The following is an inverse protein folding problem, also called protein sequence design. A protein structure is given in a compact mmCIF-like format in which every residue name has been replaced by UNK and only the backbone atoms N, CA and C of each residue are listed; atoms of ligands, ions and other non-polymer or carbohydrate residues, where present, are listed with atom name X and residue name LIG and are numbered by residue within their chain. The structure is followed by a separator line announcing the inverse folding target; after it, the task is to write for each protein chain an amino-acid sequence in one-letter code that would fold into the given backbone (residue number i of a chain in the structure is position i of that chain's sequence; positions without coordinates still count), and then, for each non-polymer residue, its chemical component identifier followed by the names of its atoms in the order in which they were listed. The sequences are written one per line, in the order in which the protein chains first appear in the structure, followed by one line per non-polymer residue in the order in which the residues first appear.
data_IF_000365516886
#
_entry.id   IF_000365516886
#
_cell.length_a   1.000
_cell.length_b   1.000
_cell.length_c   1.000
_cell.angle_alpha   90.00
_cell.angle_beta   90.00
_cell.angle_gamma   90.00
#
_symmetry.space_group_name_H-M   'P 1'
#
loop_
_entity.id
_entity.type
_entity.pdbx_description
1 polymer ?
#
# COMPACT_ATOMS: atom_id res chain seq x y z
N UNK A 1 -6.13 12.22 -6.14
CA UNK A 1 -7.64 11.87 -5.04
C UNK A 1 -7.96 13.36 -5.15
N UNK A 2 -7.06 14.74 -4.80
CA UNK A 2 -7.15 15.59 -5.22
C UNK A 2 -8.17 16.55 -6.66
N UNK A 3 -7.40 15.30 -7.57
CA UNK A 3 -8.22 15.36 -9.43
C UNK A 3 -9.80 14.99 -9.02
N UNK A 4 -9.92 13.94 -8.53
CA UNK A 4 -11.73 13.76 -8.55
C UNK A 4 -12.69 14.71 -7.69
N UNK A 5 -12.00 15.88 -6.47
CA UNK A 5 -12.71 16.71 -6.19
C UNK A 5 -11.97 18.49 -7.09
N UNK A 6 -11.27 18.27 -8.10
CA UNK A 6 -10.61 19.10 -8.98
C UNK A 6 -11.95 19.61 -9.63
N UNK A 7 -12.54 18.59 -9.79
CA UNK A 7 -13.36 19.22 -11.06
C UNK A 7 -14.95 19.82 -10.35
N UNK A 8 -15.42 19.17 -9.44
CA UNK A 8 -16.40 20.14 -8.37
C UNK A 8 -15.78 21.19 -7.47
N UNK A 9 -14.87 21.17 -6.99
CA UNK A 9 -13.87 22.72 -6.47
C UNK A 9 -13.66 23.85 -7.66
N UNK A 10 -13.62 23.36 -8.94
CA UNK A 10 -13.49 23.87 -10.06
C UNK A 10 -14.51 24.67 -9.93
N UNK A 11 -15.72 24.00 -10.28
CA UNK A 11 -17.00 24.29 -10.94
C UNK A 11 -17.17 24.90 -9.83
N UNK A 12 -17.41 24.71 -8.13
CA UNK A 12 -17.84 25.67 -7.11
C UNK A 12 -16.79 26.96 -6.90
N UNK A 13 -15.85 26.78 -7.44
CA UNK A 13 -14.67 28.01 -7.59
C UNK A 13 -15.13 28.90 -8.57
N UNK A 14 -15.41 28.45 -10.07
CA UNK A 14 -15.72 29.13 -10.65
C UNK A 14 -16.99 30.12 -10.51
N UNK A 15 -17.94 28.87 -9.98
CA UNK A 15 -19.41 29.64 -9.62
C UNK A 15 -19.78 30.64 -8.84
N UNK A 16 -18.50 30.87 -7.53
CA UNK A 16 -18.05 31.32 -6.74
C UNK A 16 -17.80 33.35 -7.30
N UNK A 17 -16.41 32.50 -8.29
CA UNK A 17 -16.28 33.90 -8.85
C UNK A 17 -17.18 34.52 -9.64
N UNK A 18 -17.96 33.75 -10.80
CA UNK A 18 -18.54 34.18 -11.46
C UNK A 18 -19.59 34.95 -10.86
N UNK A 19 -20.28 34.26 -9.79
CA UNK A 19 -21.40 34.94 -9.00
C UNK A 19 -20.80 36.49 -8.32
N UNK A 20 -19.57 36.78 -7.95
CA UNK A 20 -18.56 37.57 -6.98
C UNK A 20 -18.43 38.68 -8.59
N UNK A 21 -18.27 38.47 -9.77
CA UNK A 21 -17.85 38.98 -11.06
C UNK A 21 -19.15 39.87 -11.67
N UNK A 22 -19.92 39.08 -11.10
CA UNK A 22 -22.12 39.15 -11.88
C UNK A 22 -22.35 40.35 -10.57
N UNK A 23 -21.70 40.56 -9.66
CA UNK A 23 -22.38 41.73 -9.11
C UNK A 23 -22.18 42.92 -8.97
N UNK A 24 -21.06 43.37 -9.52
CA UNK A 24 -20.61 45.16 -10.05
C UNK A 24 -21.34 44.95 -11.65
N UNK A 25 -20.81 44.00 -12.15
CA UNK A 25 -21.37 44.23 -13.51
C UNK A 25 -23.03 43.93 -13.72
N UNK A 26 -23.90 43.47 -12.75
CA UNK A 26 -24.97 43.80 -12.66
C UNK A 26 -25.38 45.06 -12.50
N UNK A 27 -24.82 45.71 -11.49
CA UNK A 27 -25.07 46.80 -10.77
C UNK A 27 -25.05 47.99 -12.12
N UNK A 28 -23.60 48.04 -12.76
CA UNK A 28 -22.94 48.77 -13.55
C UNK A 28 -24.12 48.87 -14.81
N UNK A 29 -24.84 47.55 -15.27
CA UNK A 29 -25.61 47.78 -16.07
C UNK A 29 -26.96 47.95 -16.00
N UNK A 30 -27.20 47.80 -14.89
CA UNK A 30 -29.04 48.28 -14.83
C UNK A 30 -28.46 49.76 -14.50
N UNK A 31 -27.37 50.19 -13.84
CA UNK A 31 -27.28 51.83 -13.62
C UNK A 31 -27.48 52.35 -15.35
N UNK A 32 -27.35 51.94 -16.59
CA UNK A 32 -27.00 52.32 -17.86
C UNK A 32 -28.52 51.83 -18.72
N UNK A 33 -29.53 50.80 -17.97
CA UNK A 33 -30.29 50.58 -18.26
C UNK A 33 -31.62 50.94 -17.31
N UNK A 34 -32.48 52.28 -18.69
CA UNK A 34 -34.03 52.70 -18.01
C UNK A 34 -34.89 51.59 -17.74
N UNK A 35 -34.73 50.24 -17.89
CA UNK A 35 -36.11 49.89 -18.19
C UNK A 35 -35.98 48.25 -17.12
N UNK A 36 -34.54 48.05 -17.26
CA UNK A 36 -34.38 46.98 -16.99
C UNK A 36 -33.76 46.68 -15.45
N UNK A 37 -33.87 45.80 -14.61
CA UNK A 37 -33.43 45.79 -13.28
C UNK A 37 -32.86 44.19 -13.22
N UNK A 38 -31.69 44.08 -13.66
CA UNK A 38 -30.75 43.05 -13.73
C UNK A 38 -29.79 42.98 -11.95
N UNK A 39 -29.57 43.85 -11.54
CA UNK A 39 -29.29 43.67 -10.16
C UNK A 39 -30.20 43.34 -9.43
N UNK A 40 -31.03 44.05 -9.20
CA UNK A 40 -32.26 44.00 -8.65
C UNK A 40 -32.92 42.36 -8.34
N UNK A 41 -33.12 41.91 -9.88
CA UNK A 41 -33.52 40.42 -9.89
C UNK A 41 -31.81 39.33 -9.37
N UNK A 42 -30.57 40.18 -9.76
CA UNK A 42 -29.76 39.11 -8.82
C UNK A 42 -29.60 39.09 -7.76
N UNK A 43 -30.23 40.10 -6.89
CA UNK A 43 -30.32 40.27 -5.50
C UNK A 43 -31.02 39.20 -4.33
N UNK A 44 -32.40 39.64 -5.96
CA UNK A 44 -33.76 38.42 -5.30
C UNK A 44 -33.05 37.04 -5.62
N UNK A 45 -32.22 36.81 -6.51
CA UNK A 45 -32.09 35.45 -7.00
C UNK A 45 -31.01 34.83 -5.96
N UNK A 46 -30.06 35.77 -5.14
CA UNK A 46 -29.11 35.53 -4.18
C UNK A 46 -29.44 35.22 -3.26
N UNK A 47 -30.52 36.34 -2.54
CA UNK A 47 -31.55 36.22 -1.15
C UNK A 47 -32.21 35.02 -1.13
N UNK A 48 -32.82 34.23 -2.61
CA UNK A 48 -33.56 33.01 -2.63
C UNK A 48 -32.42 32.08 -2.18
N UNK A 49 -32.00 32.02 -3.21
CA UNK A 49 -30.59 30.79 -3.03
C UNK A 49 -30.75 30.78 -1.39
N UNK A 50 -29.67 31.58 -1.05
CA UNK A 50 -29.39 31.93 0.43
C UNK A 50 -30.74 31.47 1.39
N UNK A 51 -31.54 32.08 1.24
CA UNK A 51 -32.92 31.55 1.94
C UNK A 51 -33.50 30.10 1.83
N UNK A 52 -33.89 29.90 1.07
CA UNK A 52 -34.20 28.21 0.78
C UNK A 52 -33.02 27.35 0.69
N UNK A 53 -32.11 27.35 0.26
CA UNK A 53 -30.76 26.49 0.16
C UNK A 53 -29.86 26.55 1.19
N UNK A 54 -29.50 27.25 2.21
CA UNK A 54 -28.39 27.44 2.95
C UNK A 54 -28.12 25.89 3.58
N UNK A 55 -29.61 25.26 4.44
CA UNK A 55 -28.60 23.76 5.01
C UNK A 55 -28.21 22.76 3.82
N UNK A 56 -28.24 22.76 2.61
CA UNK A 56 -27.86 21.96 1.65
C UNK A 56 -26.57 22.72 1.37
N UNK A 57 -26.59 24.20 1.16
CA UNK A 57 -25.16 24.37 1.27
C UNK A 57 -24.14 24.01 2.33
N UNK A 58 -24.69 24.56 3.48
CA UNK A 58 -23.79 23.74 4.82
C UNK A 58 -23.54 22.75 4.69
N UNK A 59 -24.96 21.36 4.38
CA UNK A 59 -24.24 19.81 4.11
C UNK A 59 -23.35 19.85 3.43
N UNK A 60 -23.25 20.11 1.74
CA UNK A 60 -22.33 19.82 0.94
C UNK A 60 -20.92 20.72 1.52
N UNK A 61 -20.83 21.88 2.53
CA UNK A 61 -19.29 22.37 2.34
C UNK A 61 -18.84 21.13 3.86
N UNK A 62 -19.51 21.27 4.67
CA UNK A 62 -19.40 19.59 5.47
C UNK A 62 -19.07 18.67 5.65
N UNK A 63 -19.49 18.16 4.62
CA UNK A 63 -19.19 16.50 3.93
C UNK A 63 -17.89 16.94 3.38
N UNK A 64 -17.78 18.48 2.33
CA UNK A 64 -16.09 18.14 1.55
C UNK A 64 -15.22 18.50 2.84
N UNK A 65 -15.91 18.83 4.16
CA UNK A 65 -14.43 19.05 5.12
C UNK A 65 -14.20 18.23 5.67
N UNK A 66 -14.85 17.26 5.86
CA UNK A 66 -14.62 15.64 6.64
C UNK A 66 -14.44 14.66 6.11
N UNK A 67 -14.81 14.68 4.71
CA UNK A 67 -14.25 13.80 3.84
C UNK A 67 -12.54 14.24 3.14
N UNK A 68 -12.22 15.55 3.57
CA UNK A 68 -10.85 15.46 3.11
C UNK A 68 -10.22 15.03 3.83
N UNK A 69 -9.73 14.00 3.82
CA UNK A 69 -8.55 13.57 4.17
C UNK A 69 -7.80 13.33 3.05
N UNK A 70 -6.64 13.87 3.06
CA UNK A 70 -5.46 13.35 1.99
C UNK A 70 -4.99 12.46 2.74
N UNK A 71 -4.15 11.38 1.80
CA UNK A 71 -3.70 10.28 1.65
C UNK A 71 -3.82 8.80 2.67
N UNK A 72 -5.03 8.88 3.19
CA UNK A 72 -5.57 8.13 4.58
C UNK A 72 -5.60 6.51 3.16
N UNK A 73 -5.80 6.52 2.48
CA UNK A 73 -5.85 5.41 1.47
C UNK A 73 -4.27 4.44 1.08
N UNK A 74 -3.64 6.22 0.67
CA UNK A 74 -2.12 5.33 0.79
C UNK A 74 -1.42 4.78 2.17
N UNK A 75 -1.34 5.63 3.08
CA UNK A 75 -1.63 4.75 4.32
C UNK A 75 -2.13 2.94 4.67
N UNK A 76 -3.50 3.21 4.57
CA UNK A 76 -3.93 1.74 4.53
C UNK A 76 -3.37 0.91 3.40
N UNK A 77 -2.84 1.02 2.42
CA UNK A 77 -2.16 0.19 1.54
C UNK A 77 -0.64 0.13 1.62
N UNK A 78 0.03 1.08 2.36
CA UNK A 78 1.48 0.81 2.45
C UNK A 78 1.49 -0.38 4.46
N UNK A 79 0.29 0.00 4.81
CA UNK A 79 0.08 -0.90 6.22
C UNK A 79 -0.17 -2.23 5.64
N UNK A 80 -0.78 -2.52 4.85
CA UNK A 80 -1.20 -4.01 4.04
C UNK A 80 -0.14 -4.19 3.20
N UNK A 81 0.91 -3.63 2.34
CA UNK A 81 2.15 -3.84 1.87
C UNK A 81 3.33 -4.27 3.38
N UNK A 82 3.34 -3.61 4.29
CA UNK A 82 3.99 -3.89 4.99
C UNK A 82 3.56 -5.21 5.94
N UNK A 83 2.48 -5.30 5.95
CA UNK A 83 2.18 -6.73 6.61
C UNK A 83 1.64 -7.77 5.58
N UNK A 84 1.92 -7.51 4.55
CA UNK A 84 1.98 -8.78 3.35
C UNK A 84 3.76 -9.21 3.55
N UNK A 85 4.50 -8.36 3.43
CA UNK A 85 6.36 -8.14 3.66
C UNK A 85 6.18 -9.21 5.00
N UNK A 86 6.13 -8.80 6.19
CA UNK A 86 6.26 -9.27 7.26
C UNK A 86 5.57 -10.61 7.53
N UNK A 87 4.49 -11.03 7.03
CA UNK A 87 4.11 -12.41 6.80
C UNK A 87 5.00 -13.17 5.78
N UNK A 88 5.32 -12.57 4.85
CA UNK A 88 6.18 -13.43 3.91
C UNK A 88 7.63 -13.52 4.45
N UNK A 89 7.90 -12.73 4.92
CA UNK A 89 9.53 -12.72 5.84
C UNK A 89 9.14 -14.33 6.67
N UNK A 90 8.22 -14.23 7.63
CA UNK A 90 8.25 -15.14 8.63
C UNK A 90 7.18 -16.43 7.97
N UNK A 91 7.12 -16.15 7.12
CA UNK A 91 6.89 -17.55 6.28
C UNK A 91 7.89 -18.64 6.14
N UNK A 92 8.83 -17.81 5.41
CA UNK A 92 9.87 -18.56 5.35
C UNK A 92 11.12 -18.66 6.08
N UNK A 93 10.87 -17.91 7.35
CA UNK A 93 12.19 -17.76 8.37
C UNK A 93 12.60 -18.97 8.47
N UNK A 94 12.17 -20.02 9.09
CA UNK A 94 12.77 -21.49 8.98
C UNK A 94 13.11 -21.98 8.00
N UNK A 95 13.24 -21.77 6.81
CA UNK A 95 13.66 -22.46 5.53
C UNK A 95 15.14 -22.38 5.19
N UNK A 96 15.97 -22.63 4.23
CA UNK A 96 17.19 -22.67 3.95
C UNK A 96 17.35 -21.64 2.67
N UNK A 97 15.96 -20.83 2.25
CA UNK A 97 16.04 -19.42 0.93
C UNK A 97 15.32 -18.04 1.37
N UNK A 98 15.62 -17.51 0.85
CA UNK A 98 15.00 -15.94 0.75
C UNK A 98 13.44 -15.93 0.27
N UNK A 99 12.50 -15.14 1.03
CA UNK A 99 10.97 -15.09 0.80
C UNK A 99 11.22 -14.88 -0.43
N UNK A 100 10.67 -14.84 -1.47
CA UNK A 100 10.42 -14.14 -2.84
C UNK A 100 10.33 -12.55 -2.83
N UNK A 101 9.04 -12.05 -2.53
CA UNK A 101 8.98 -11.00 -1.99
C UNK A 101 9.79 -9.68 -1.08
N UNK A 102 10.45 -11.15 -0.31
CA UNK A 102 12.02 -9.78 0.28
C UNK A 102 12.98 -10.04 -0.78
N UNK A 103 13.02 -10.93 -1.52
CA UNK A 103 14.48 -10.69 -2.47
C UNK A 103 13.71 -9.90 -3.70
N UNK A 104 12.19 -9.73 -4.09
CA UNK A 104 12.03 -8.76 -5.23
C UNK A 104 12.33 -7.12 -4.52
N UNK A 105 11.71 -6.94 -2.90
CA UNK A 105 12.05 -5.61 -2.94
C UNK A 105 13.96 -5.60 -2.32
N UNK A 106 14.58 -6.12 -2.43
CA UNK A 106 16.33 -5.78 -2.43
C UNK A 106 16.43 -5.79 -3.86
N UNK A 107 15.74 -6.87 -5.03
CA UNK A 107 16.01 -6.16 -6.66
C UNK A 107 15.32 -4.59 -7.16
N UNK A 108 14.27 -4.77 -6.40
CA UNK A 108 13.48 -3.76 -6.85
C UNK A 108 12.77 -2.98 -5.64
N UNK A 109 14.18 -1.72 -5.43
CA UNK A 109 13.17 -0.77 -4.03
C UNK A 109 12.46 -0.39 -3.66
N UNK A 110 10.97 -0.75 -2.87
CA UNK A 110 9.88 -0.25 -3.56
C UNK A 110 9.62 1.40 -2.65
N UNK A 111 9.31 2.27 -3.47
CA UNK A 111 8.90 3.43 -2.88
C UNK A 111 7.51 3.73 -2.38
N UNK A 112 7.28 4.93 -1.21
CA UNK A 112 6.16 5.14 -1.12
C UNK A 112 5.43 5.43 -1.91
N UNK A 113 4.07 5.22 -1.74
CA UNK A 113 3.00 5.06 -2.78
C UNK A 113 2.08 6.38 -2.89
N UNK A 114 2.98 7.60 -2.10
CA UNK A 114 2.19 9.06 -2.15
C UNK A 114 3.24 9.68 -3.37
N UNK A 115 2.79 10.56 -3.80
CA UNK A 115 3.50 11.88 -5.07
C UNK A 115 4.23 12.78 -3.97
N UNK A 116 4.37 12.65 -2.64
CA UNK A 116 4.83 13.78 -1.97
C UNK A 116 6.92 13.53 -1.92
N UNK A 117 7.44 14.18 -2.64
CA UNK A 117 8.95 13.82 -2.51
C UNK A 117 9.36 13.72 -1.26
N UNK A 118 9.02 14.75 -0.37
CA UNK A 118 9.45 14.62 1.02
C UNK A 118 8.91 12.51 1.79
N UNK A 119 7.67 12.35 1.51
CA UNK A 119 7.54 11.18 1.92
C UNK A 119 7.94 10.09 1.26
N UNK A 120 8.44 10.32 0.00
CA UNK A 120 9.26 8.89 -0.79
C UNK A 120 10.47 9.20 -0.67
N UNK A 121 11.48 10.49 -0.24
CA UNK A 121 12.77 10.64 0.85
C UNK A 121 13.01 9.66 2.03
N UNK A 122 11.71 9.88 2.31
CA UNK A 122 11.89 9.30 3.81
C UNK A 122 11.37 8.00 4.38
N UNK A 123 10.97 7.15 3.31
CA UNK A 123 10.01 6.09 3.62
C UNK A 123 10.70 4.98 4.24
N UNK A 124 10.85 4.66 5.51
CA UNK A 124 11.22 3.76 5.75
C UNK A 124 11.18 1.96 5.54
N UNK A 125 10.11 2.21 4.68
CA UNK A 125 9.70 0.50 4.50
C UNK A 125 11.17 -0.32 3.67
N UNK A 126 11.48 0.18 2.64
CA UNK A 126 13.28 -0.43 2.34
C UNK A 126 13.70 -0.76 3.08
N UNK A 127 14.23 0.35 3.95
CA UNK A 127 15.00 0.34 5.74
C UNK A 127 15.08 -0.86 6.31
N UNK A 128 13.68 -1.40 6.60
CA UNK A 128 13.48 -2.47 6.82
C UNK A 128 13.67 -3.35 6.26
N UNK A 129 13.32 -3.56 4.75
CA UNK A 129 13.78 -4.50 4.33
C UNK A 129 15.11 -4.93 4.56
N UNK A 130 15.94 -4.44 4.05
CA UNK A 130 17.77 -4.02 4.14
C UNK A 130 17.71 -4.75 5.46
N UNK A 131 17.42 -4.21 6.35
CA UNK A 131 18.19 -4.60 7.77
C UNK A 131 17.50 -5.93 7.77
N UNK A 132 15.95 -6.67 7.96
CA UNK A 132 15.67 -7.64 8.30
C UNK A 132 16.51 -8.81 7.12
N UNK A 133 17.38 -8.30 5.78
CA UNK A 133 18.20 -9.07 5.10
C UNK A 133 19.35 -9.20 5.67
N UNK A 134 19.95 -8.31 6.59
CA UNK A 134 21.44 -8.17 7.05
C UNK A 134 21.13 -9.31 8.22
N UNK A 135 20.17 -9.28 9.08
CA UNK A 135 20.13 -9.65 10.13
C UNK A 135 20.00 -11.25 10.39
N UNK A 136 19.07 -11.44 8.85
CA UNK A 136 18.88 -13.07 8.56
C UNK A 136 20.10 -13.65 8.09
N UNK A 137 20.89 -13.06 6.82
CA UNK A 137 21.92 -13.78 5.93
C UNK A 137 23.42 -14.14 7.19
N UNK A 138 23.34 -12.91 8.12
CA UNK A 138 24.24 -12.88 9.33
C UNK A 138 24.36 -13.27 10.37
N UNK A 139 23.11 -13.66 10.92
CA UNK A 139 22.84 -13.94 12.40
C UNK A 139 22.43 -15.20 12.58
N UNK A 140 21.35 -15.60 11.78
CA UNK A 140 20.59 -16.71 12.13
C UNK A 140 20.44 -17.94 11.00
N UNK A 141 21.93 -17.94 10.18
CA UNK A 141 21.75 -19.42 9.09
C UNK A 141 21.37 -21.06 9.52
N UNK A 142 20.25 -20.62 10.54
CA UNK A 142 19.41 -22.32 11.07
C UNK A 142 18.68 -21.78 10.41
N UNK A 143 17.65 -23.35 9.77
CA UNK A 143 16.58 -23.65 9.46
C UNK A 143 16.47 -25.01 9.81
N UNK A 144 15.15 -25.17 9.83
CA UNK A 144 14.45 -26.51 10.39
C UNK A 144 13.70 -27.13 9.42
N UNK A 145 13.05 -26.56 8.45
CA UNK A 145 12.26 -27.17 7.23
C UNK A 145 12.79 -26.73 5.82
N UNK A 146 12.60 -27.36 4.82
CA UNK A 146 12.73 -26.92 3.27
C UNK A 146 11.40 -26.44 2.51
N UNK A 147 10.10 -26.55 3.33
CA UNK A 147 9.26 -25.96 2.77
C UNK A 147 8.83 -25.01 3.51
N UNK A 148 8.40 -23.91 3.35
CA UNK A 148 7.96 -22.25 3.90
C UNK A 148 6.21 -22.74 4.72
N UNK A 149 5.96 -22.27 5.39
CA UNK A 149 4.64 -22.57 5.55
C UNK A 149 3.51 -22.04 4.61
N UNK A 150 2.37 -22.46 5.02
CA UNK A 150 1.60 -21.64 4.40
C UNK A 150 1.05 -20.40 3.41
N UNK A 151 0.75 -19.92 2.41
CA UNK A 151 0.49 -18.64 1.62
C UNK A 151 -0.58 -17.46 2.99
N UNK A 152 -0.06 -16.41 3.12
CA UNK A 152 -0.66 -15.22 3.79
C UNK A 152 -2.31 -15.46 3.19
N UNK A 153 -3.45 -15.87 4.07
CA UNK A 153 -4.70 -15.30 3.31
C UNK A 153 -4.60 -13.45 3.34
N UNK A 154 -5.47 -12.81 2.43
CA UNK A 154 -6.02 -11.77 2.46
C UNK A 154 -6.52 -11.53 3.77
N UNK A 155 -7.05 -11.81 4.77
CA UNK A 155 -7.82 -11.15 6.04
C UNK A 155 -6.47 -10.78 6.60
N UNK A 156 -5.43 -12.11 6.95
CA UNK A 156 -4.31 -12.01 7.45
C UNK A 156 -3.40 -10.73 7.06
N UNK A 157 -3.43 -10.46 5.99
CA UNK A 157 -2.66 -9.32 5.38
C UNK A 157 -3.04 -7.58 5.66
N UNK A 158 -4.82 -7.78 5.53
CA UNK A 158 -5.41 -6.70 6.01
C UNK A 158 -5.32 -6.46 7.23
N UNK A 159 -5.19 -7.45 8.35
CA UNK A 159 -4.96 -7.58 9.76
C UNK A 159 -5.62 -7.00 10.32
N UNK A 160 -5.96 -7.31 12.38
CA UNK A 160 -7.56 -6.68 12.75
C UNK A 160 -7.98 -5.37 13.44
N UNK A 161 -6.63 -4.51 12.69
CA UNK A 161 -7.05 -3.25 13.39
C UNK A 161 -7.94 -2.77 11.88
N UNK A 162 -7.30 -2.73 10.57
CA UNK A 162 -8.01 -2.49 9.53
C UNK A 162 -9.62 -2.67 9.20
N UNK A 163 -9.61 -4.06 9.66
CA UNK A 163 -11.09 -4.95 9.52
C UNK A 163 -11.84 -4.55 11.02
N UNK A 164 -11.37 -3.92 11.88
CA UNK A 164 -12.15 -3.35 13.35
C UNK A 164 -12.52 -1.92 12.76
N UNK A 165 -11.94 -1.34 12.41
CA UNK A 165 -12.10 -0.14 11.53
C UNK A 165 -13.03 0.23 10.25
N UNK A 166 -12.77 -1.04 9.57
CA UNK A 166 -14.39 -1.20 8.54
C UNK A 166 -15.41 -1.49 9.20
N UNK A 167 -15.43 -2.26 10.16
CA UNK A 167 -16.78 -3.43 10.95
C UNK A 167 -17.01 -1.71 11.97
N UNK A 168 -16.56 -0.98 12.50
CA UNK A 168 -17.07 -0.30 13.24
C UNK A 168 -17.37 1.23 12.24
N UNK A 169 -16.96 1.58 11.44
CA UNK A 169 -17.03 2.42 10.06
C UNK A 169 -19.02 2.29 9.78
N UNK A 170 -18.77 0.56 9.10
CA UNK A 170 -20.37 0.13 8.43
C UNK A 170 -20.99 0.01 9.90
N UNK A 171 -21.18 -0.28 10.84
CA UNK A 171 -21.66 -0.91 11.91
C UNK A 171 -22.06 1.25 12.03
N UNK A 172 -21.51 1.82 12.41
CA UNK A 172 -21.98 3.38 12.56
C UNK A 172 -22.64 4.23 11.62
N UNK A 173 -22.81 3.61 10.11
CA UNK A 173 -23.59 3.85 9.34
C UNK A 173 -24.79 3.39 9.48
N UNK A 174 -24.99 2.14 9.79
CA UNK A 174 -26.16 1.38 10.13
C UNK A 174 -27.01 2.22 10.85
N UNK A 175 -26.17 2.36 12.25
CA UNK A 175 -26.69 3.26 13.47
C UNK A 175 -27.42 4.62 13.22
N UNK A 176 -26.44 5.06 12.26
CA UNK A 176 -26.81 6.47 11.64
C UNK A 176 -28.60 6.23 11.24
N UNK A 177 -28.24 5.75 9.98
CA UNK A 177 -29.65 5.26 9.36
C UNK A 177 -30.60 4.76 9.91
N UNK A 178 -30.45 3.62 11.57
CA UNK A 178 -31.65 3.94 12.00
C UNK A 178 -32.04 4.56 12.90
N UNK A 179 -30.73 5.47 13.61
CA UNK A 179 -31.54 6.70 14.39
C UNK A 179 -32.03 7.48 13.44
N UNK A 180 -31.65 7.86 12.53
CA UNK A 180 -32.67 8.47 11.15
C UNK A 180 -33.98 7.85 11.07
N UNK A 181 -34.56 6.62 10.91
CA UNK A 181 -35.79 6.43 10.93
C UNK A 181 -36.49 6.47 12.24
N UNK A 182 -35.60 6.18 13.10
CA UNK A 182 -36.29 6.47 14.47
C UNK A 182 -36.57 7.63 14.58
N UNK A 183 -35.85 8.69 14.48
CA UNK A 183 -36.60 9.87 15.03
C UNK A 183 -37.22 10.73 13.80
N UNK A 184 -37.61 10.29 12.70
CA UNK A 184 -38.14 10.68 12.21
C UNK A 184 -38.46 9.66 10.66
N UNK A 185 -39.78 9.14 11.19
CA UNK A 185 -40.31 7.86 10.62
C UNK A 185 -40.84 8.17 9.25
N UNK A 186 -41.30 9.62 9.22
CA UNK A 186 -42.11 9.85 7.82
C UNK A 186 -41.34 10.77 6.70
N UNK A 187 -40.12 11.42 7.54
CA UNK A 187 -39.21 12.33 6.50
C UNK A 187 -38.54 11.68 5.56
N UNK A 188 -38.46 12.19 4.78
CA UNK A 188 -37.47 11.96 3.60
C UNK A 188 -36.09 12.29 4.02
N UNK A 189 -34.62 11.38 3.87
CA UNK A 189 -33.42 11.68 4.31
C UNK A 189 -32.86 12.92 3.96
N UNK A 190 -33.37 13.83 2.89
CA UNK A 190 -33.19 14.80 2.64
C UNK A 190 -33.74 16.09 3.72
N UNK A 191 -34.49 15.90 4.48
CA UNK A 191 -35.66 16.99 5.09
C UNK A 191 -35.57 17.13 6.29
N UNK A 192 -35.58 18.12 6.91
CA UNK A 192 -35.19 18.54 8.43
C UNK A 192 -33.71 17.82 9.50
N UNK A 193 -34.01 17.15 9.95
CA UNK A 193 -33.15 16.75 10.91
C UNK A 193 -32.38 15.44 9.85
N UNK A 194 -33.18 15.09 9.02
CA UNK A 194 -32.04 14.04 8.54
C UNK A 194 -31.12 14.58 7.14
N UNK A 195 -30.76 15.78 7.23
CA UNK A 195 -30.05 16.55 5.99
C UNK A 195 -28.83 16.77 7.18
N UNK A 196 -28.64 16.86 8.56
CA UNK A 196 -27.78 16.82 9.74
C UNK A 196 -26.93 15.78 9.45
N UNK A 197 -27.16 14.62 9.53
CA UNK A 197 -26.83 13.23 9.57
C UNK A 197 -26.18 12.37 8.15
N UNK A 198 -26.54 13.80 6.85
CA UNK A 198 -25.86 13.51 5.97
C UNK A 198 -24.24 13.60 5.56
N UNK A 199 -23.29 14.28 6.67
CA UNK A 199 -22.02 14.78 5.96
C UNK A 199 -21.66 13.80 7.23
N UNK A 200 -22.26 13.21 7.71
CA UNK A 200 -21.41 12.24 8.83
C UNK A 200 -21.54 10.92 8.59
N UNK A 201 -22.88 10.49 7.86
CA UNK A 201 -22.75 8.89 7.24
C UNK A 201 -21.86 8.91 5.51
N UNK A 202 -21.61 10.07 5.26
CA UNK A 202 -20.59 10.10 4.09
C UNK A 202 -19.34 9.99 4.73
N UNK A 203 -18.91 10.89 5.21
CA UNK A 203 -17.80 10.34 6.32
C UNK A 203 -17.01 9.02 6.54
N UNK A 204 -18.13 8.06 6.81
CA UNK A 204 -18.04 7.11 6.93
C UNK A 204 -18.32 5.63 5.70
N UNK A 205 -18.89 6.56 4.82
CA UNK A 205 -19.03 5.75 3.64
C UNK A 205 -17.43 6.34 3.12
N UNK A 206 -17.36 7.23 2.78
CA UNK A 206 -15.68 7.50 2.33
C UNK A 206 -14.67 6.74 3.04
N UNK A 207 -14.76 6.91 4.53
CA UNK A 207 -13.68 5.67 5.06
C UNK A 207 -13.81 4.42 4.72
N UNK A 208 -15.17 3.91 4.79
CA UNK A 208 -14.82 2.18 4.31
C UNK A 208 -14.46 2.51 2.27
N UNK A 209 -14.76 3.40 1.59
CA UNK A 209 -14.44 2.84 0.34
C UNK A 209 -13.30 3.20 0.27
N UNK A 210 -11.88 4.03 1.26
CA UNK A 210 -10.85 4.09 1.10
C UNK A 210 -10.25 2.78 1.63
N UNK A 211 -10.71 1.66 2.85
CA UNK A 211 -9.99 1.03 2.95
C UNK A 211 -10.40 -0.17 2.22
N UNK A 212 -11.46 -0.33 1.51
CA UNK A 212 -11.96 -1.28 0.38
C UNK A 212 -11.34 -1.07 -1.06
N UNK A 213 -10.97 0.09 -1.35
CA UNK A 213 -9.92 0.27 -2.58
C UNK A 213 -8.36 0.01 -2.48
N UNK A 214 -8.46 0.10 -0.88
CA UNK A 214 -6.86 -0.44 -0.82
C UNK A 214 -6.92 -1.71 -0.65
N UNK A 215 -8.11 -2.31 0.04
CA UNK A 215 -8.17 -3.98 -0.55
C UNK A 215 -7.69 -4.38 -1.54
N UNK A 216 -8.77 -3.96 -2.92
CA UNK A 216 -8.66 -4.47 -4.55
C UNK A 216 -6.76 -3.90 -4.75
N UNK A 217 -5.70 -2.85 -3.97
CA UNK A 217 -4.63 -2.54 -4.50
C UNK A 217 -3.39 -3.51 -3.68
N UNK A 218 -3.62 -3.68 -2.72
CA UNK A 218 -2.83 -4.47 -1.89
C UNK A 218 -3.14 -5.68 -1.86
N UNK A 219 -3.92 -6.83 -2.80
CA UNK A 219 -4.17 -8.05 -3.09
C UNK A 219 -3.09 -8.84 -3.37
N UNK A 220 -2.82 -10.08 -2.17
CA UNK A 220 -1.52 -11.04 -2.70
C UNK A 220 -1.33 -11.31 -3.94
N UNK A 221 -2.59 -11.68 -4.51
CA UNK A 221 -2.56 -12.21 -5.81
C UNK A 221 -1.47 -11.34 -6.73
N UNK A 222 -1.55 -9.69 -6.70
CA UNK A 222 -0.83 -8.82 -7.47
C UNK A 222 0.49 -9.67 -7.64
N UNK A 223 0.84 -9.22 -5.92
CA UNK A 223 2.02 -9.25 -5.88
C UNK A 223 2.99 -10.33 -6.25
N UNK A 224 2.46 -11.64 -5.87
CA UNK A 224 2.30 -13.05 -6.36
C UNK A 224 2.69 -12.95 -8.15
N UNK A 225 1.50 -12.27 -9.02
CA UNK A 225 1.85 -12.21 -10.07
C UNK A 225 3.07 -11.61 -10.78
N UNK A 226 3.10 -10.54 -9.93
CA UNK A 226 4.93 -9.64 -9.88
C UNK A 226 5.82 -10.53 -9.91
N UNK A 227 6.00 -11.27 -8.52
CA UNK A 227 7.14 -12.31 -8.87
C UNK A 227 7.26 -13.25 -9.75
N UNK A 228 6.01 -13.71 -9.81
CA UNK A 228 6.25 -14.76 -11.01
C UNK A 228 6.79 -14.28 -12.43
N UNK A 229 6.21 -12.83 -12.42
CA UNK A 229 6.47 -12.54 -13.59
C UNK A 229 8.29 -12.30 -13.79
N UNK A 230 8.96 -11.89 -13.06
CA UNK A 230 10.21 -11.68 -12.57
C UNK A 230 11.00 -12.42 -12.36
N UNK A 231 10.56 -13.61 -11.70
CA UNK A 231 11.60 -15.01 -11.47
C UNK A 231 11.38 -16.19 -12.61
N UNK A 232 10.18 -16.16 -13.54
CA UNK A 232 9.15 -16.85 -14.01
C UNK A 232 8.80 -18.10 -13.31
N UNK A 233 8.88 -18.24 -12.05
CA UNK A 233 8.80 -18.96 -10.86
C UNK A 233 7.88 -18.12 -9.66
N UNK A 234 6.84 -18.49 -9.42
CA UNK A 234 5.94 -18.11 -8.04
C UNK A 234 6.44 -18.37 -6.85
N UNK A 235 7.23 -19.41 -6.45
CA UNK A 235 8.19 -19.59 -5.21
C UNK A 235 9.58 -19.82 -5.46
N UNK A 236 10.54 -19.02 -6.14
CA UNK A 236 11.91 -19.31 -6.48
C UNK A 236 12.66 -19.65 -5.37
N UNK A 237 12.90 -20.78 -5.23
CA UNK A 237 13.72 -21.55 -4.08
C UNK A 237 15.55 -21.17 -4.49
N UNK A 238 15.62 -19.18 -4.42
CA UNK A 238 17.23 -18.94 -4.13
C UNK A 238 17.55 -19.50 -2.67
N UNK A 239 18.72 -19.62 -2.23
CA UNK A 239 19.51 -19.93 -1.37
C UNK A 239 20.22 -18.67 -0.64
N UNK A 240 20.56 -18.42 1.01
CA UNK A 240 20.98 -17.46 1.27
C UNK A 240 22.43 -17.19 0.98
N UNK A 241 23.17 -18.41 -0.09
CA UNK A 241 24.49 -18.45 -0.15
C UNK A 241 24.65 -17.82 -1.84
N UNK A 242 23.61 -18.36 -2.17
CA UNK A 242 23.16 -17.22 -3.76
C UNK A 242 22.97 -15.89 -3.88
N UNK A 243 23.13 -15.35 -2.95
CA UNK A 243 22.81 -13.82 -2.17
C UNK A 243 24.29 -13.05 -1.81
N UNK A 244 25.03 -13.98 -1.38
CA UNK A 244 26.48 -13.18 -1.33
C UNK A 244 26.91 -12.10 -2.42
N UNK A 245 27.80 -11.12 -1.77
CA UNK A 245 27.90 -10.23 -2.96
C UNK A 245 29.21 -11.06 -3.82
N UNK A 246 29.66 -12.02 -3.80
CA UNK A 246 30.92 -12.92 -5.02
C UNK A 246 29.28 -13.40 -5.90
N UNK A 247 28.23 -13.44 -5.95
CA UNK A 247 27.30 -14.23 -6.71
C UNK A 247 26.34 -12.94 -7.42
N UNK A 248 25.83 -13.35 -8.13
CA UNK A 248 25.00 -12.41 -9.10
C UNK A 248 24.32 -12.01 -8.36
N UNK A 249 23.70 -12.49 -7.71
CA UNK A 249 22.27 -11.74 -6.71
C UNK A 249 23.10 -10.81 -5.92
N UNK A 250 23.90 -10.99 -5.19
CA UNK A 250 24.24 -10.39 -4.24
C UNK A 250 24.67 -8.67 -4.97
N UNK A 251 25.61 -8.97 -6.25
CA UNK A 251 26.23 -7.75 -6.33
C UNK A 251 24.56 -6.93 -7.22
N UNK A 252 24.03 -7.64 -7.51
CA UNK A 252 22.49 -7.11 -8.06
C UNK A 252 21.69 -6.70 -7.09
N UNK A 253 21.45 -7.27 -5.68
CA UNK A 253 21.21 -6.13 -4.64
C UNK A 253 22.34 -5.04 -4.21
N UNK A 254 23.16 -5.04 -4.70
CA UNK A 254 24.58 -3.58 -4.25
C UNK A 254 24.32 -2.45 -5.29
N UNK A 255 23.97 -3.37 -6.13
CA UNK A 255 23.47 -2.18 -6.91
C UNK A 255 22.25 -1.66 -7.04
N UNK A 256 21.45 -2.37 -6.63
CA UNK A 256 19.88 -1.49 -6.73
C UNK A 256 20.15 -0.81 -5.68
N UNK A 257 20.61 -1.53 -4.38
CA UNK A 257 20.45 -0.81 -3.09
C UNK A 257 21.15 0.94 -3.52
N UNK A 258 22.62 0.89 -4.22
CA UNK A 258 23.10 2.27 -4.26
C UNK A 258 22.30 2.91 -5.32
N UNK A 259 21.67 2.54 -5.97
CA UNK A 259 20.73 3.14 -7.11
C UNK A 259 19.52 4.11 -6.08
N UNK A 260 18.97 3.40 -5.04
CA UNK A 260 18.12 3.65 -4.61
C UNK A 260 18.44 4.64 -3.36
N UNK A 261 19.43 4.50 -3.10
CA UNK A 261 20.28 5.48 -1.96
C UNK A 261 20.43 6.98 -2.96
N UNK A 262 21.13 6.84 -3.96
CA UNK A 262 21.02 7.82 -5.33
C UNK A 262 19.95 8.84 -5.15
N UNK A 263 18.67 7.64 -5.32
CA UNK A 263 17.69 8.33 -6.03
C UNK A 263 16.47 9.06 -4.61
N UNK A 264 16.99 8.33 -3.16
CA UNK A 264 16.47 9.26 -1.98
C UNK A 264 16.92 10.20 -1.63
N UNK A 265 18.78 10.13 -1.68
CA UNK A 265 19.15 11.54 -1.28
C UNK A 265 19.02 12.62 -2.45
N UNK A 266 18.97 12.48 -4.07
CA UNK A 266 18.54 13.53 -4.73
C UNK A 266 16.94 14.00 -4.14
N UNK A 267 15.93 12.80 -4.37
CA UNK A 267 14.55 13.37 -3.96
C UNK A 267 14.66 14.05 -2.16
N UNK A 268 15.33 14.29 -1.13
CA UNK A 268 16.25 14.77 -0.04
C UNK A 268 16.47 16.18 -0.54
N UNK A 269 17.35 16.18 -1.57
CA UNK A 269 18.09 17.82 -1.08
C UNK A 269 16.64 18.38 -2.47
N UNK A 270 15.91 18.16 -3.29
CA UNK A 270 14.77 18.87 -3.96
C UNK A 270 13.68 18.97 -3.28
N UNK A 271 13.58 17.99 -2.00
CA UNK A 271 12.69 18.19 -1.09
C UNK A 271 12.78 19.50 0.01
N UNK A 272 14.07 19.70 0.39
CA UNK A 272 14.96 20.78 1.13
C UNK A 272 15.12 21.99 0.04
N UNK A 273 15.02 21.88 -0.86
CA UNK A 273 15.05 23.33 -1.74
C UNK A 273 16.87 23.77 -2.16
N UNK A 274 17.26 22.12 -1.91
CA UNK A 274 18.87 22.35 -1.82
C UNK A 274 19.32 22.20 -3.18
N UNK A 275 20.39 22.53 -3.71
CA UNK A 275 21.24 22.27 -4.87
C UNK A 275 21.52 20.48 -5.07
N UNK A 276 21.55 19.97 -5.92
CA UNK A 276 22.07 18.45 -5.99
C UNK A 276 23.70 18.94 -6.70
N UNK A 277 24.41 18.32 -5.28
CA UNK A 277 25.82 18.14 -5.44
C UNK A 277 26.43 17.05 -6.89
N UNK A 278 27.37 17.35 -7.59
CA UNK A 278 27.93 16.47 -8.10
C UNK A 278 28.49 15.44 -7.67
N UNK A 279 29.12 15.16 -5.91
CA UNK A 279 29.08 14.11 -5.75
C UNK A 279 28.34 13.85 -4.71
N UNK A 280 27.40 12.77 -4.12
CA UNK A 280 26.74 12.39 -3.65
C UNK A 280 26.81 12.06 -2.28
N UNK A 281 26.71 12.74 -0.85
CA UNK A 281 27.10 12.11 0.06
C UNK A 281 25.37 11.94 1.43
N UNK A 282 25.61 10.51 1.26
CA UNK A 282 24.73 9.83 1.77
C UNK A 282 23.81 9.61 3.32
N UNK A 283 24.02 11.04 3.37
CA UNK A 283 23.54 11.30 4.75
C UNK A 283 21.82 11.28 5.19
N UNK A 284 21.34 11.12 4.26
CA UNK A 284 19.54 11.36 4.30
C UNK A 284 19.07 10.03 5.34
N UNK A 285 18.34 10.66 6.64
CA UNK A 285 17.85 9.51 7.73
C UNK A 285 16.91 8.88 6.44
N UNK A 286 16.50 8.63 5.51
CA UNK A 286 15.81 7.86 4.96
C UNK A 286 16.44 6.80 4.26
N UNK A 287 17.82 6.20 4.14
CA UNK A 287 18.33 5.59 3.55
C UNK A 287 18.55 4.40 3.83
N UNK A 288 18.56 3.53 3.52
CA UNK A 288 18.71 1.47 3.84
C UNK A 288 20.44 2.03 4.16
N UNK A 289 20.59 0.94 5.60
CA UNK A 289 22.12 0.57 5.93
C UNK A 289 22.30 -0.26 4.50
N UNK A 290 23.85 -0.28 4.62
CA UNK A 290 24.72 -1.48 3.56
C UNK A 290 24.01 -2.60 3.65
N UNK A 291 23.57 -3.41 2.43
CA UNK A 291 22.90 -4.65 2.53
C UNK A 291 23.89 -5.56 3.41
N UNK A 292 25.02 -6.05 3.43
CA UNK A 292 26.19 -6.55 3.27
C UNK A 292 27.33 -5.95 4.70
N UNK A 293 27.26 -5.75 5.78
CA UNK A 293 28.30 -5.19 6.83
C UNK A 293 29.76 -5.77 6.37
N UNK A 294 29.79 -6.79 6.02
CA UNK A 294 31.54 -6.88 5.56
C UNK A 294 31.35 -7.11 4.12
N UNK A 295 32.60 -7.20 3.14
CA UNK A 295 32.66 -7.76 1.72
C UNK A 295 33.54 -8.85 1.66
N UNK A 296 33.91 -9.70 2.76
CA UNK A 296 34.33 -11.46 3.09
C UNK A 296 32.89 -11.68 3.12
N UNK A 297 32.31 -13.05 2.75
CA UNK A 297 31.35 -14.10 2.69
C UNK A 297 31.70 -14.77 4.28
N UNK A 298 30.87 -14.31 5.28
CA UNK A 298 31.40 -14.91 7.08
C UNK A 298 31.46 -16.88 6.54
N UNK A 299 32.16 -17.26 7.13
CA UNK A 299 32.32 -19.12 7.53
C UNK A 299 30.95 -19.72 7.13
N UNK A 300 30.12 -19.19 8.09
CA UNK A 300 28.89 -19.96 8.13
C UNK A 300 28.11 -19.93 7.33
N UNK A 301 28.17 -18.97 6.25
CA UNK A 301 27.45 -19.24 5.07
C UNK A 301 27.79 -20.26 4.01
N UNK A 302 29.02 -20.94 3.85
CA UNK A 302 29.80 -21.89 3.23
C UNK A 302 28.99 -23.14 4.19
N UNK A 303 29.37 -23.15 5.40
CA UNK A 303 29.24 -24.73 6.34
C UNK A 303 27.70 -24.40 6.46
N UNK A 304 26.79 -23.53 6.42
CA UNK A 304 25.29 -23.74 5.73
C UNK A 304 24.82 -23.89 4.47
N UNK A 305 25.73 -23.84 3.74
CA UNK A 305 25.49 -24.48 2.43
C UNK A 305 25.69 -26.18 2.32
N UNK A 306 26.90 -26.65 2.82
CA UNK A 306 27.48 -27.63 3.23
C UNK A 306 26.35 -28.75 3.79
N UNK A 307 25.70 -28.01 5.15
CA UNK A 307 24.38 -28.44 5.67
C UNK A 307 23.29 -28.79 4.94
N UNK A 308 22.85 -27.92 3.88
CA UNK A 308 21.90 -28.11 2.77
C UNK A 308 22.06 -29.14 2.24
N UNK A 309 23.45 -29.06 1.45
CA UNK A 309 23.72 -30.27 0.95
C UNK A 309 23.79 -32.02 1.62
N UNK A 310 24.06 -31.92 2.99
CA UNK A 310 24.06 -32.80 3.47
C UNK A 310 22.58 -33.86 3.75
N UNK A 311 21.80 -32.45 4.23
CA UNK A 311 19.98 -33.27 4.39
C UNK A 311 19.65 -33.53 3.04
N UNK A 312 19.72 -33.03 2.42
CA UNK A 312 18.87 -33.14 0.88
C UNK A 312 19.18 -34.28 0.51
N UNK A 313 20.88 -34.50 0.29
CA UNK A 313 20.71 -36.21 0.18
C UNK A 313 20.38 -36.71 0.80
N UNK A 314 20.24 -37.12 2.28
CA UNK A 314 19.14 -38.02 3.35
C UNK A 314 18.12 -37.84 3.17
N UNK A 315 17.38 -36.68 2.66
CA UNK A 315 15.95 -36.44 2.66
C UNK A 315 15.76 -37.44 1.10
N UNK A 316 16.52 -37.33 0.23
CA UNK A 316 16.35 -38.24 -1.23
C UNK A 316 16.61 -39.46 -0.89
N UNK A 317 17.36 -40.03 -0.06
CA UNK A 317 17.81 -41.42 0.05
C UNK A 317 16.38 -42.11 0.83
N UNK A 318 15.37 -41.14 2.35
CA UNK A 318 14.80 -41.77 2.73
C UNK A 318 13.60 -41.62 1.70
N UNK A 319 13.20 -40.80 0.57
CA UNK A 319 11.92 -40.81 -0.45
C UNK A 319 12.41 -41.85 -0.94
N UNK A 320 13.29 -42.45 -1.46
CA UNK A 320 13.95 -43.86 -2.40
C UNK A 320 13.27 -45.18 -1.60
N UNK A 321 14.16 -45.41 -0.35
CA UNK A 321 13.60 -46.01 1.14
C UNK A 321 12.30 -46.05 0.92
N UNK A 322 11.50 -44.92 1.04
CA UNK A 322 10.07 -45.09 1.06
C UNK A 322 9.12 -45.83 0.10
N UNK A 323 10.00 -44.89 -1.15
CA UNK A 323 9.46 -45.43 -2.68
C UNK A 323 9.50 -47.13 -2.48
N UNK A 324 10.91 -47.76 -2.47
CA UNK A 324 11.10 -49.47 -2.46
C UNK A 324 10.55 -50.03 -1.29
N UNK A 325 10.04 -49.22 -0.29
CA UNK A 325 9.03 -49.84 0.24
C UNK A 325 7.54 -50.22 -0.04
N UNK A 326 7.60 -48.93 -0.42
CA UNK A 326 5.76 -49.30 -1.24
C UNK A 326 6.33 -49.82 -2.52
N UNK A 327 6.83 -50.11 -2.94
CA UNK A 327 6.78 -51.06 -4.58
C UNK A 327 6.79 -52.41 -4.35
N UNK A 328 7.76 -52.26 -2.78
CA UNK A 328 7.99 -54.05 -2.35
C UNK A 328 6.68 -54.39 -1.94
N UNK A 329 6.08 -53.11 -0.76
CA UNK A 329 4.70 -53.61 -0.75
C UNK A 329 2.95 -53.93 -1.24
N UNK A 330 3.60 -53.73 -2.92
CA UNK A 330 2.79 -53.54 -3.63
C UNK A 330 2.51 -54.63 -5.16
N UNK A 331 3.54 -55.13 -4.20
CA UNK A 331 3.75 -56.56 -5.31
C UNK A 331 4.12 -56.11 -6.98
N UNK A 332 4.91 -54.78 -7.20
CA UNK A 332 5.00 -54.40 -8.40
C UNK A 332 3.48 -53.82 -8.92
N UNK A 333 2.99 -53.30 -8.56
CA UNK A 333 1.15 -52.25 -9.23
C UNK A 333 1.76 -51.03 -8.64
N UNK A 334 2.47 -50.04 -8.41
CA UNK A 334 2.77 -48.75 -8.45
C UNK A 334 3.14 -48.38 -9.39
N UNK A 335 3.08 -47.18 -10.10
CA UNK A 335 3.08 -46.50 -10.62
C UNK A 335 4.23 -45.31 -10.07
N UNK A 336 5.53 -45.55 -10.78
CA UNK A 336 6.22 -44.49 -10.17
C UNK A 336 5.70 -43.07 -10.63
N UNK A 337 5.69 -42.36 -9.62
CA UNK A 337 5.37 -40.87 -9.62
C UNK A 337 6.82 -40.41 -9.56
N UNK A 338 7.31 -39.87 -10.94
CA UNK A 338 8.78 -39.26 -11.50
C UNK A 338 9.17 -38.05 -10.23
N UNK A 339 9.88 -38.23 -9.23
CA UNK A 339 10.06 -36.33 -9.09
C UNK A 339 9.87 -35.56 -9.88
N UNK A 340 8.53 -34.37 -9.89
CA UNK A 340 8.59 -33.20 -10.76
C UNK A 340 10.27 -33.05 -11.15
N UNK A 341 10.36 -33.08 -12.71
CA UNK A 341 11.61 -32.49 -12.52
C UNK A 341 11.70 -30.74 -12.81
N UNK A 342 12.23 -30.01 -11.77
CA UNK A 342 12.36 -28.90 -12.15
C UNK A 342 12.43 -28.19 -13.23
#
# INVERSE_FOLDING_TARGET
MRDAFKPVWFIIKNAILLAIAAYPVTMVVQWFSKDKKPFTEYNHYIGYVFGHYWDWILVVIATLLLTRSGDKFFKYVEEMRNRLYELEFYRWKDTPYIAPLHLYYLLAPPVALTSDAKSQALDPFYRSVVSDFRDRVYINAKYTQFDPYSKPSVVMVIGKSLMLQFLVNATAILLIIAGMLYMNPFANITEGWGKAFIPVAAFFLFQNANILRAFTMANPNKSYGIIKKHFDEEEPKITWRDLFPDRPYGESILFAWRADCERRQRLAYEASGRPIPVRMEYTSQGLAPKPFPSEEVPECADAAEKTFFDQSIQDRRRIIEKNREIAGASEGKVVAFPPKHK
#
